data_IF_186456002785
#
_entry.id   IF_186456002785
#
_cell.length_a   1.000
_cell.length_b   1.000
_cell.length_c   1.000
_cell.angle_alpha   90.00
_cell.angle_beta   90.00
_cell.angle_gamma   90.00
#
_symmetry.space_group_name_H-M   'P 1'
#
loop_
_entity.id
_entity.type
_entity.pdbx_description
1 polymer ?
#
# COMPACT_ATOMS: atom_id res chain seq x y z
N UNK A 1 -22.78 23.38 -9.53
CA UNK A 1 -21.35 22.33 -9.14
C UNK A 1 -20.39 22.59 -10.19
N UNK A 2 -19.27 23.90 -9.69
CA UNK A 2 -18.15 23.82 -10.34
C UNK A 2 -17.26 22.69 -10.40
N UNK A 3 -17.35 22.39 -12.31
CA UNK A 3 -16.52 21.23 -12.89
C UNK A 3 -14.96 21.54 -12.27
N UNK A 4 -14.87 21.13 -11.27
CA UNK A 4 -13.33 20.97 -10.92
C UNK A 4 -13.04 19.90 -11.82
N UNK A 5 -11.56 20.09 -12.80
CA UNK A 5 -10.84 19.17 -13.56
C UNK A 5 -10.43 18.05 -12.69
N UNK A 6 -10.51 16.67 -12.60
CA UNK A 6 -10.22 15.47 -11.94
C UNK A 6 -8.71 15.82 -11.89
N UNK A 7 -8.08 15.61 -10.23
CA UNK A 7 -6.41 16.17 -9.68
C UNK A 7 -5.87 15.91 -10.35
N UNK A 8 -5.84 14.77 -11.27
CA UNK A 8 -4.62 14.73 -12.03
C UNK A 8 -4.53 14.73 -13.56
N UNK A 9 -5.62 15.69 -14.53
CA UNK A 9 -6.11 15.76 -15.20
C UNK A 9 -4.68 16.34 -16.15
N UNK A 10 -4.00 15.83 -17.05
CA UNK A 10 -3.16 16.71 -17.95
C UNK A 10 -1.76 16.03 -17.61
N UNK A 11 -1.75 15.43 -16.17
CA UNK A 11 -0.45 14.61 -15.47
C UNK A 11 0.62 13.48 -16.43
N UNK A 12 1.45 13.93 -17.16
CA UNK A 12 2.46 13.40 -17.97
C UNK A 12 3.41 12.39 -17.14
N UNK A 13 3.80 12.19 -16.19
CA UNK A 13 4.67 11.20 -15.39
C UNK A 13 3.36 10.04 -16.13
N UNK A 14 5.50 8.97 -15.93
CA UNK A 14 4.69 7.71 -15.73
C UNK A 14 5.11 6.53 -15.02
N UNK A 15 4.04 6.07 -14.31
CA UNK A 15 4.89 5.79 -12.87
C UNK A 15 5.55 4.21 -13.56
N UNK A 16 4.87 3.79 -14.52
CA UNK A 16 5.64 2.25 -15.29
C UNK A 16 7.08 2.90 -14.90
N UNK A 17 7.22 3.88 -16.69
CA UNK A 17 8.69 4.38 -16.40
C UNK A 17 9.82 4.78 -15.60
N UNK A 18 9.05 5.50 -14.52
CA UNK A 18 9.70 5.74 -12.89
C UNK A 18 9.86 4.57 -12.71
N UNK A 19 8.69 3.37 -12.39
CA UNK A 19 9.60 2.45 -11.88
C UNK A 19 10.67 1.23 -12.28
N UNK A 20 10.52 1.78 -13.79
CA UNK A 20 11.99 0.26 -13.72
C UNK A 20 13.36 0.72 -13.67
N UNK A 21 14.07 1.85 -12.74
CA UNK A 21 14.79 2.12 -12.11
C UNK A 21 15.21 1.34 -10.88
N UNK A 22 14.12 1.36 -9.92
CA UNK A 22 14.00 0.47 -8.47
C UNK A 22 14.28 -1.20 -8.93
N UNK A 23 13.05 -1.19 -10.20
CA UNK A 23 12.78 -2.38 -10.38
C UNK A 23 14.22 -3.54 -10.68
N UNK A 24 15.05 -2.55 -11.59
CA UNK A 24 16.25 -2.82 -12.49
C UNK A 24 17.03 -2.99 -11.06
N UNK A 25 17.34 -2.29 -10.02
CA UNK A 25 17.73 -2.54 -8.84
C UNK A 25 17.52 -4.06 -8.05
N UNK A 26 16.25 -4.29 -7.97
CA UNK A 26 16.04 -5.32 -7.29
C UNK A 26 16.08 -6.50 -8.16
N UNK A 27 16.35 -6.52 -9.35
CA UNK A 27 16.57 -7.74 -10.45
C UNK A 27 18.27 -8.05 -10.49
N UNK A 28 19.18 -6.91 -10.15
CA UNK A 28 20.58 -7.14 -10.32
C UNK A 28 21.01 -7.48 -9.00
N UNK A 29 20.43 -7.19 -7.85
CA UNK A 29 20.78 -7.71 -6.32
C UNK A 29 20.62 -8.88 -5.90
N UNK A 30 19.58 -9.94 -6.52
CA UNK A 30 19.24 -11.14 -6.11
C UNK A 30 19.22 -11.68 -4.48
N UNK A 31 20.54 -11.78 -4.80
CA UNK A 31 21.38 -12.02 -3.48
C UNK A 31 21.21 -11.24 -2.43
N UNK A 32 21.94 -9.88 -2.41
CA UNK A 32 21.37 -9.01 -1.01
C UNK A 32 20.08 -8.83 -0.57
N UNK A 33 19.09 -8.65 -1.66
CA UNK A 33 17.71 -8.62 -1.76
C UNK A 33 16.88 -9.83 -0.83
N UNK A 34 17.73 -10.93 -1.10
CA UNK A 34 16.87 -12.16 -0.91
C UNK A 34 15.67 -13.02 -1.64
N UNK A 35 15.60 -12.24 -2.89
CA UNK A 35 14.82 -12.49 -3.71
C UNK A 35 15.11 -13.30 -5.01
N UNK A 36 14.14 -14.39 -5.23
CA UNK A 36 14.36 -15.39 -6.83
C UNK A 36 13.07 -14.53 -8.07
N UNK A 37 14.37 -14.63 -9.44
CA UNK A 37 13.83 -13.68 -10.24
C UNK A 37 13.14 -15.23 -11.61
N UNK A 38 12.08 -15.38 -11.86
CA UNK A 38 11.99 -16.37 -12.99
C UNK A 38 11.66 -15.80 -14.27
N UNK A 39 11.54 -16.09 -15.21
CA UNK A 39 11.25 -15.65 -16.87
C UNK A 39 10.30 -16.90 -16.98
N UNK A 40 8.99 -16.92 -17.00
CA UNK A 40 8.40 -17.96 -17.54
C UNK A 40 8.22 -18.01 -19.22
N UNK A 41 7.79 -19.06 -19.37
CA UNK A 41 8.39 -19.57 -20.86
C UNK A 41 7.53 -18.52 -21.58
N UNK A 42 6.35 -17.73 -21.56
CA UNK A 42 5.95 -16.64 -22.43
C UNK A 42 6.37 -15.69 -22.22
N UNK A 43 7.41 -15.61 -21.04
CA UNK A 43 7.99 -14.14 -21.38
C UNK A 43 8.06 -13.16 -20.09
N UNK A 44 7.10 -13.79 -19.32
CA UNK A 44 6.63 -12.70 -17.62
C UNK A 44 7.93 -12.76 -16.98
N UNK A 45 8.47 -11.45 -16.48
CA UNK A 45 8.79 -11.69 -14.84
C UNK A 45 8.34 -12.54 -13.57
N UNK A 46 8.84 -13.20 -13.08
CA UNK A 46 8.25 -13.42 -11.90
C UNK A 46 9.10 -13.11 -10.68
N UNK A 47 8.85 -12.08 -9.67
CA UNK A 47 10.13 -12.04 -8.74
C UNK A 47 9.21 -12.48 -7.88
N UNK A 48 9.93 -14.04 -6.78
CA UNK A 48 9.55 -14.15 -5.30
C UNK A 48 10.25 -13.39 -4.69
N UNK A 49 9.81 -12.41 -3.46
CA UNK A 49 9.71 -11.68 -2.49
C UNK A 49 9.71 -12.32 -1.16
N UNK A 50 9.41 -13.67 -0.80
CA UNK A 50 8.76 -14.36 0.36
C UNK A 50 8.25 -15.77 0.48
N UNK A 51 7.86 -16.25 -0.79
CA UNK A 51 7.21 -17.42 -0.76
C UNK A 51 8.23 -19.06 -0.96
N UNK A 52 8.88 -18.88 -1.83
CA UNK A 52 10.52 -19.85 -0.87
C UNK A 52 11.42 -18.92 -1.25
N UNK A 53 11.82 -17.93 -1.43
CA UNK A 53 12.59 -16.90 -1.41
C UNK A 53 12.38 -16.49 -0.23
N UNK A 54 14.10 -16.11 0.66
CA UNK A 54 13.93 -15.29 2.19
C UNK A 54 13.14 -14.36 2.32
N UNK A 55 13.26 -13.49 1.02
CA UNK A 55 13.31 -11.81 0.91
C UNK A 55 14.11 -11.41 2.37
N UNK A 56 13.90 -10.01 2.00
CA UNK A 56 14.39 -8.92 3.33
C UNK A 56 13.82 -7.92 3.15
N UNK A 57 13.80 -7.15 4.80
CA UNK A 57 13.08 -5.58 4.83
C UNK A 57 13.38 -4.96 4.14
N UNK A 58 14.82 -4.47 3.24
CA UNK A 58 15.44 -4.21 2.29
C UNK A 58 14.62 -4.78 1.31
N UNK A 59 14.54 -5.46 0.63
CA UNK A 59 13.34 -5.67 -0.78
C UNK A 59 11.87 -5.45 -0.47
N UNK A 60 11.26 -5.70 0.50
CA UNK A 60 10.16 -4.99 0.99
C UNK A 60 10.01 -3.30 1.23
N UNK A 61 11.08 -2.73 1.64
CA UNK A 61 11.33 -0.82 1.23
C UNK A 61 11.53 -0.98 0.20
N UNK A 62 11.93 -1.48 -0.99
CA UNK A 62 12.09 -0.80 -2.30
C UNK A 62 10.93 -1.56 -3.30
N UNK A 63 10.16 -2.72 -2.95
CA UNK A 63 9.23 -3.03 -3.09
C UNK A 63 7.95 -1.82 -3.40
N UNK A 64 8.15 -1.68 -1.53
CA UNK A 64 7.21 -0.28 -1.30
C UNK A 64 7.70 0.91 -2.56
N UNK A 65 8.53 1.36 -2.36
CA UNK A 65 8.77 2.50 -3.28
C UNK A 65 8.17 2.12 -4.91
N UNK A 66 8.55 0.95 -5.20
CA UNK A 66 8.01 0.10 -7.10
C UNK A 66 6.05 0.67 -6.49
N UNK A 67 5.83 0.19 -5.67
CA UNK A 67 4.57 0.47 -5.35
C UNK A 67 4.15 1.64 -5.63
N UNK A 68 4.82 2.82 -4.90
CA UNK A 68 4.75 4.05 -5.07
C UNK A 68 4.88 4.59 -6.40
N UNK A 69 5.36 3.77 -7.74
CA UNK A 69 5.44 4.42 -8.68
C UNK A 69 6.91 5.31 -9.19
N UNK A 70 8.04 4.76 -8.13
CA UNK A 70 8.91 5.50 -7.65
C UNK A 70 8.53 7.65 -7.16
N UNK A 71 7.80 7.61 -6.74
CA UNK A 71 7.13 8.82 -6.57
C UNK A 71 7.48 9.57 -5.35
N UNK A 72 7.36 7.95 -4.63
CA UNK A 72 7.71 8.08 -2.67
C UNK A 72 8.57 7.25 -2.50
N UNK A 73 9.47 8.11 -1.00
CA UNK A 73 10.45 7.32 -0.69
C UNK A 73 10.33 6.23 0.60
N UNK A 74 10.99 4.90 0.65
CA UNK A 74 10.73 3.84 2.07
C UNK A 74 11.61 3.91 2.09
N UNK A 75 12.49 4.49 3.69
CA UNK A 75 13.12 4.00 4.37
C UNK A 75 12.89 3.30 6.03
N UNK A 76 13.56 2.36 6.40
CA UNK A 76 13.69 1.96 7.70
C UNK A 76 14.40 3.64 8.39
N UNK A 77 13.80 3.35 9.46
CA UNK A 77 14.56 4.31 10.86
C UNK A 77 14.36 3.39 12.07
N UNK A 78 15.85 3.10 12.97
CA UNK A 78 15.67 3.11 14.44
C UNK A 78 14.12 3.92 15.12
N UNK A 79 13.32 3.38 16.50
CA UNK A 79 12.45 4.16 16.72
C UNK A 79 13.14 4.96 17.79
N UNK A 80 14.62 5.23 17.86
CA UNK A 80 14.96 6.30 19.21
C UNK A 80 14.52 5.97 20.53
N UNK A 81 13.40 7.08 20.52
CA UNK A 81 12.76 7.29 21.76
C UNK A 81 11.51 5.91 21.85
N UNK A 82 10.94 5.65 20.91
CA UNK A 82 9.82 4.69 20.81
C UNK A 82 10.40 3.40 21.65
N UNK A 83 8.85 3.06 22.58
CA UNK A 83 9.60 1.39 23.21
C UNK A 83 9.39 0.47 21.84
N UNK A 84 8.94 0.69 20.86
CA UNK A 84 9.20 -0.55 19.25
C UNK A 84 10.68 0.18 18.67
N UNK A 85 11.50 -0.67 18.39
CA UNK A 85 12.57 -0.52 17.71
C UNK A 85 13.33 -0.20 16.50
N UNK A 86 11.87 -0.39 15.38
CA UNK A 86 11.78 -0.37 13.97
C UNK A 86 11.15 0.24 13.48
N UNK A 87 10.89 1.30 12.59
CA UNK A 87 10.02 1.57 11.46
C UNK A 87 10.51 2.00 10.34
N UNK A 88 9.04 2.34 9.31
CA UNK A 88 9.25 2.81 7.94
C UNK A 88 8.53 4.05 8.10
N UNK A 89 9.52 4.79 7.57
CA UNK A 89 8.72 6.33 7.24
C UNK A 89 8.93 5.91 5.79
N UNK A 90 7.83 7.34 5.33
CA UNK A 90 7.27 7.36 4.07
C UNK A 90 7.29 8.68 3.66
N UNK A 91 7.38 9.18 2.27
CA UNK A 91 7.03 10.49 1.88
C UNK A 91 6.60 10.63 0.39
N UNK A 92 6.20 11.57 -0.09
CA UNK A 92 5.78 11.73 -1.51
C UNK A 92 5.43 13.45 -1.58
N UNK A 93 6.07 13.58 -2.27
CA UNK A 93 5.74 15.40 -3.19
C UNK A 93 4.42 15.11 -4.55
N UNK A 94 4.00 13.60 -4.42
CA UNK A 94 2.86 13.59 -5.28
C UNK A 94 2.20 12.38 -4.75
N UNK A 95 2.08 12.63 -3.47
CA UNK A 95 1.07 11.60 -2.84
C UNK A 95 -0.46 10.84 -3.17
N UNK A 96 -1.04 11.58 -3.69
CA UNK A 96 -2.24 11.35 -4.86
C UNK A 96 -1.97 10.35 -5.84
N UNK A 97 -1.29 10.79 -7.03
CA UNK A 97 -0.17 9.79 -8.08
C UNK A 97 0.25 8.33 -7.15
N UNK A 98 1.16 8.57 -6.50
CA UNK A 98 1.57 7.76 -5.88
C UNK A 98 0.94 6.61 -5.21
N UNK A 99 -0.23 7.19 -4.24
CA UNK A 99 -0.58 6.16 -3.42
C UNK A 99 -1.68 6.15 -3.74
N UNK A 100 -2.44 6.78 -4.66
CA UNK A 100 -4.02 6.04 -5.18
C UNK A 100 -4.05 5.79 -6.81
N UNK A 101 -2.78 6.11 -7.26
CA UNK A 101 -2.71 6.03 -8.94
C UNK A 101 -2.21 5.08 -9.25
N UNK A 102 -1.10 4.24 -7.95
CA UNK A 102 -0.47 3.07 -8.09
C UNK A 102 -0.33 2.46 -6.74
N UNK A 103 -0.15 2.69 -5.57
CA UNK A 103 0.21 1.77 -3.89
C UNK A 103 -1.14 1.21 -3.71
N UNK A 104 -1.94 1.54 -4.08
CA UNK A 104 -3.54 1.12 -3.45
C UNK A 104 -3.79 0.09 -4.04
N UNK A 105 -4.22 -1.15 -3.40
CA UNK A 105 -4.47 -2.47 -3.60
C UNK A 105 -5.77 -2.34 -4.06
N UNK A 106 -5.99 -2.01 -5.34
CA UNK A 106 -7.47 -1.80 -5.70
C UNK A 106 -7.99 -2.95 -7.02
N UNK A 107 -6.78 -3.34 -7.33
CA UNK A 107 -6.96 -4.07 -8.61
C UNK A 107 -7.31 -5.46 -7.94
N UNK A 108 -8.79 -6.08 -7.97
CA UNK A 108 -8.76 -7.42 -7.63
C UNK A 108 -8.81 -8.38 -8.73
N UNK A 109 -8.33 -9.35 -8.77
CA UNK A 109 -7.51 -10.62 -9.52
C UNK A 109 -8.38 -12.07 -8.85
N UNK A 110 -8.91 -12.73 -9.46
CA UNK A 110 -9.13 -14.12 -8.77
C UNK A 110 -9.76 -15.23 -9.85
N UNK A 111 -9.42 -15.69 -9.72
CA UNK A 111 -9.73 -17.47 -10.74
C UNK A 111 -10.48 -18.33 -10.19
N UNK A 112 -11.43 -18.93 -10.24
CA UNK A 112 -12.10 -19.91 -10.25
C UNK A 112 -11.67 -21.61 -9.63
N UNK A 113 -12.11 -22.58 -9.45
CA UNK A 113 -11.26 -23.58 -9.10
C UNK A 113 -11.15 -24.10 -10.61
N UNK A 114 -12.44 -24.00 -11.30
CA UNK A 114 -12.41 -24.59 -13.07
C UNK A 114 -10.88 -24.05 -13.34
N UNK A 115 -11.04 -22.73 -13.50
CA UNK A 115 -9.92 -21.94 -13.98
C UNK A 115 -8.60 -22.67 -13.64
N UNK A 116 -8.49 -22.81 -12.24
CA UNK A 116 -6.89 -23.00 -11.72
C UNK A 116 -6.42 -24.87 -12.15
N UNK A 117 -7.52 -25.61 -12.08
CA UNK A 117 -7.89 -27.29 -11.79
C UNK A 117 -8.00 -27.46 -10.47
N UNK A 118 -8.09 -26.75 -9.76
CA UNK A 118 -8.04 -27.04 -8.34
C UNK A 118 -8.34 -25.53 -7.25
N UNK A 119 -7.38 -25.37 -7.30
CA UNK A 119 -7.74 -23.92 -5.78
C UNK A 119 -7.64 -22.78 -5.98
N UNK A 120 -9.07 -22.16 -6.14
CA UNK A 120 -9.38 -20.72 -5.90
C UNK A 120 -8.53 -19.77 -5.85
N UNK A 121 -7.97 -18.98 -6.65
CA UNK A 121 -7.26 -17.60 -6.67
C UNK A 121 -7.66 -16.44 -6.14
N UNK A 122 -7.17 -15.69 -5.33
CA UNK A 122 -7.42 -14.55 -4.87
C UNK A 122 -6.36 -13.44 -4.77
N UNK A 123 -6.15 -12.34 -5.04
CA UNK A 123 -5.35 -11.26 -4.79
C UNK A 123 -5.94 -9.90 -4.95
N UNK A 124 -5.52 -8.75 -4.49
CA UNK A 124 -5.23 -7.58 -4.47
C UNK A 124 -4.03 -7.49 -5.62
N UNK A 125 -4.14 -6.55 -6.41
CA UNK A 125 -3.24 -6.26 -7.31
C UNK A 125 -2.42 -4.48 -6.86
N UNK A 126 -1.08 -4.27 -6.54
CA UNK A 126 -0.93 -2.93 -6.11
C UNK A 126 0.30 -2.48 -7.26
N UNK A 127 0.66 -1.54 -7.37
CA UNK A 127 1.44 -0.52 -8.08
C UNK A 127 1.15 0.07 -9.78
N UNK A 128 2.34 0.41 -9.98
CA UNK A 128 2.19 1.01 -11.45
C UNK A 128 1.34 0.78 -12.46
N UNK A 129 1.44 -0.51 -12.72
CA UNK A 129 0.59 -1.44 -13.60
C UNK A 129 -0.69 -0.84 -13.94
N UNK A 130 -1.48 -1.14 -13.14
CA UNK A 130 -3.09 -0.62 -12.26
C UNK A 130 -3.18 0.45 -13.21
N UNK A 131 -1.94 1.67 -13.56
CA UNK A 131 -2.34 2.48 -13.93
C UNK A 131 -3.00 2.36 -15.46
N UNK A 132 -2.08 1.46 -16.08
CA UNK A 132 -2.33 0.90 -17.41
C UNK A 132 -3.47 0.17 -17.59
N UNK A 133 -4.28 -0.56 -16.61
CA UNK A 133 -5.44 -1.23 -16.61
C UNK A 133 -6.65 -0.62 -16.80
N UNK A 134 -6.46 0.46 -15.75
CA UNK A 134 -7.78 1.28 -15.14
C UNK A 134 -8.92 1.00 -14.93
N UNK A 135 -8.90 -0.65 -14.43
CA UNK A 135 -10.26 -1.25 -13.82
C UNK A 135 -11.28 -1.25 -13.06
N UNK A 136 -10.42 0.32 -12.12
CA UNK A 136 -11.15 1.13 -10.87
C UNK A 136 -11.80 2.12 -11.40
N UNK A 137 -13.30 2.21 -10.68
CA UNK A 137 -13.59 3.78 -10.86
C UNK A 137 -12.48 4.76 -10.57
N UNK A 138 -11.92 4.59 -9.44
CA UNK A 138 -10.82 5.76 -8.67
C UNK A 138 -10.00 6.20 -10.52
N UNK A 139 -9.95 5.93 -11.23
CA UNK A 139 -9.12 6.02 -12.17
C UNK A 139 -9.97 6.99 -13.29
N UNK A 140 -11.27 7.05 -13.11
CA UNK A 140 -11.81 7.91 -13.63
C UNK A 140 -12.18 9.46 -13.09
N UNK A 141 -11.91 9.11 -11.83
CA UNK A 141 -12.13 10.23 -10.74
C UNK A 141 -10.80 11.13 -10.63
N UNK A 142 -9.71 10.45 -10.36
CA UNK A 142 -8.56 10.89 -10.85
C UNK A 142 -8.15 11.81 -12.07
N UNK A 143 -8.91 10.98 -12.99
CA UNK A 143 -8.12 11.78 -14.76
C UNK A 143 -6.96 11.26 -14.76
N UNK A 144 -6.13 10.12 -14.70
CA UNK A 144 -5.03 9.58 -14.93
C UNK A 144 -4.78 8.42 -15.55
N UNK A 145 -4.22 7.96 -16.50
CA UNK A 145 -3.72 6.81 -16.99
C UNK A 145 -2.37 6.89 -17.53
N UNK A 146 -1.56 5.58 -17.43
CA UNK A 146 -0.69 5.72 -17.73
C UNK A 146 -0.10 5.19 -19.10
N UNK A 147 0.82 5.47 -19.83
CA UNK A 147 1.13 5.27 -20.82
C UNK A 147 2.96 4.26 -20.75
N UNK A 148 3.05 3.28 -21.27
CA UNK A 148 4.19 2.12 -21.07
C UNK A 148 4.12 0.95 -21.72
N UNK A 149 5.15 0.49 -22.56
CA UNK A 149 5.35 -0.59 -23.01
C UNK A 149 5.93 -1.78 -21.71
N UNK A 150 6.31 -1.45 -20.47
CA UNK A 150 6.39 -2.05 -19.69
C UNK A 150 5.63 -1.78 -18.05
N UNK A 151 5.57 -3.02 -17.25
CA UNK A 151 4.62 -2.84 -16.33
C UNK A 151 4.80 -3.77 -15.19
N UNK A 152 4.75 -3.02 -14.02
CA UNK A 152 5.02 -4.11 -12.89
C UNK A 152 3.88 -4.22 -11.87
N UNK A 153 3.25 -5.13 -11.22
CA UNK A 153 2.38 -4.89 -10.40
C UNK A 153 2.87 -6.12 -9.25
N UNK A 154 2.37 -6.09 -8.17
CA UNK A 154 2.97 -6.22 -6.77
C UNK A 154 1.70 -6.85 -5.94
N UNK A 155 1.62 -8.86 -5.84
CA UNK A 155 0.80 -9.01 -5.70
C UNK A 155 0.96 -9.62 -4.16
N UNK A 156 0.01 -9.22 -2.98
CA UNK A 156 0.26 -10.10 -1.62
C UNK A 156 -0.49 -11.46 -1.91
N UNK A 157 0.31 -12.82 -1.83
CA UNK A 157 -0.42 -13.59 -2.25
C UNK A 157 0.86 -15.03 -1.97
N UNK A 158 0.62 -16.10 -1.29
CA UNK A 158 0.93 -17.16 -0.38
C UNK A 158 1.78 -18.20 -1.86
N UNK A 159 1.24 -17.90 -3.16
CA UNK A 159 1.68 -18.76 -4.11
C UNK A 159 1.48 -17.91 -5.71
N UNK A 160 2.03 -18.36 -6.88
CA UNK A 160 3.01 -17.96 -8.13
C UNK A 160 0.89 -17.80 -8.30
N UNK A 161 1.00 -16.67 -9.11
CA UNK A 161 -0.86 -16.51 -9.79
C UNK A 161 -0.93 -17.71 -11.25
N UNK A 162 -1.92 -18.12 -11.21
CA UNK A 162 -2.36 -19.39 -12.04
C UNK A 162 -2.26 -18.66 -13.67
N UNK A 163 -2.39 -19.02 -14.62
CA UNK A 163 -2.11 -18.50 -15.69
C UNK A 163 -2.76 -17.42 -16.31
N UNK A 164 -4.12 -18.34 -15.92
CA UNK A 164 -5.29 -17.44 -16.03
C UNK A 164 -5.50 -15.81 -15.78
N UNK A 165 -4.44 -15.36 -14.90
CA UNK A 165 -4.81 -14.53 -14.11
C UNK A 165 -3.92 -13.52 -14.54
N UNK A 166 -2.12 -14.19 -14.66
CA UNK A 166 -1.23 -13.57 -15.70
C UNK A 166 -1.84 -13.37 -16.95
N UNK A 167 -2.27 -14.16 -17.67
CA UNK A 167 -3.42 -13.37 -19.22
C UNK A 167 -4.03 -12.06 -18.74
N UNK A 168 -4.84 -12.21 -17.94
CA UNK A 168 -5.72 -11.04 -17.67
C UNK A 168 -5.06 -9.94 -17.58
N UNK A 169 -4.41 -9.64 -16.72
CA UNK A 169 -3.29 -8.91 -16.56
C UNK A 169 -2.65 -8.22 -17.69
N UNK A 170 -1.80 -9.26 -18.67
CA UNK A 170 -1.12 -8.70 -19.29
C UNK A 170 -2.48 -8.51 -20.44
N UNK A 171 -3.53 -8.66 -20.87
CA UNK A 171 -4.75 -7.90 -21.79
C UNK A 171 -5.57 -6.78 -21.30
N UNK A 172 -5.42 -6.65 -19.61
CA UNK A 172 -5.73 -5.60 -18.99
C UNK A 172 -4.57 -4.30 -19.56
N UNK A 173 -3.67 -4.29 -19.18
CA UNK A 173 -2.34 -3.34 -19.18
C UNK A 173 -2.24 -3.28 -20.69
N UNK A 174 -2.85 -4.25 -21.53
CA UNK A 174 -2.58 -3.85 -23.07
C UNK A 174 -0.68 -4.22 -23.41
N UNK A 175 0.42 -4.92 -22.53
CA UNK A 175 1.36 -5.21 -22.83
C UNK A 175 1.62 -6.92 -23.37
N UNK A 176 2.67 -6.42 -24.13
CA UNK A 176 3.65 -8.08 -24.42
C UNK A 176 4.05 -8.73 -23.24
N UNK A 177 4.00 -10.12 -22.77
CA UNK A 177 4.61 -11.00 -21.90
C UNK A 177 6.04 -10.46 -21.53
N UNK A 178 6.61 -10.32 -22.41
CA UNK A 178 8.29 -9.86 -21.89
C UNK A 178 7.93 -8.44 -21.26
N UNK A 179 6.87 -7.29 -21.05
CA UNK A 179 7.10 -6.04 -20.62
C UNK A 179 5.84 -6.35 -19.26
N UNK A 180 5.93 -7.27 -18.98
CA UNK A 180 5.11 -7.72 -17.62
C UNK A 180 5.82 -8.12 -16.65
N UNK A 181 6.29 -7.72 -15.40
CA UNK A 181 6.62 -8.13 -14.29
C UNK A 181 5.65 -8.06 -13.16
N UNK A 182 5.62 -9.38 -12.28
CA UNK A 182 4.97 -9.65 -11.27
C UNK A 182 5.53 -10.20 -9.88
N UNK A 183 5.57 -9.26 -8.93
CA UNK A 183 6.45 -9.08 -7.65
C UNK A 183 5.24 -10.04 -6.44
N UNK A 184 5.86 -11.22 -6.03
CA UNK A 184 5.40 -11.76 -5.17
C UNK A 184 5.90 -11.54 -4.14
N UNK A 185 4.46 -11.37 -2.91
CA UNK A 185 4.72 -10.75 -1.79
C UNK A 185 3.96 -11.46 -0.47
N UNK A 186 4.04 -12.38 0.07
CA UNK A 186 3.35 -13.45 1.02
C UNK A 186 3.62 -12.16 2.32
N UNK A 187 2.37 -11.75 2.96
CA UNK A 187 2.07 -10.90 4.49
C UNK A 187 3.20 -11.64 5.20
N UNK A 188 3.42 -12.71 5.31
CA UNK A 188 4.13 -13.66 6.46
C UNK A 188 5.72 -13.21 6.24
N UNK A 189 6.03 -12.42 5.00
CA UNK A 189 7.76 -13.07 4.62
C UNK A 189 8.15 -11.02 5.56
N UNK A 190 9.12 -11.21 5.32
CA UNK A 190 9.88 -9.76 5.48
C UNK A 190 9.46 -9.09 4.69
N UNK A 191 9.73 -9.03 3.77
CA UNK A 191 9.13 -8.17 2.25
C UNK A 191 7.64 -7.80 2.50
N UNK A 192 6.89 -8.71 2.76
CA UNK A 192 5.59 -8.61 2.83
C UNK A 192 5.13 -7.68 3.53
N UNK A 193 5.57 -7.87 4.89
CA UNK A 193 5.52 -7.05 6.18
C UNK A 193 5.52 -6.22 5.71
N UNK A 194 7.05 -5.33 4.91
CA UNK A 194 7.67 -4.24 5.36
C UNK A 194 6.45 -3.59 4.14
N UNK A 195 6.02 -3.81 2.72
CA UNK A 195 5.79 -3.17 1.92
C UNK A 195 4.12 -2.90 2.33
N UNK A 196 3.80 -3.82 3.01
CA UNK A 196 2.21 -3.38 4.01
C UNK A 196 2.17 -2.58 4.76
N UNK A 197 3.65 -1.96 5.67
CA UNK A 197 3.50 -1.45 6.20
C UNK A 197 3.80 0.28 5.82
N UNK A 198 4.77 0.18 4.33
CA UNK A 198 4.69 0.83 3.80
C UNK A 198 3.69 1.83 2.98
N UNK A 199 2.06 1.14 3.01
CA UNK A 199 1.26 1.79 2.69
C UNK A 199 0.44 2.74 3.85
N UNK A 200 0.92 3.07 5.22
CA UNK A 200 0.68 4.14 6.15
C UNK A 200 0.33 5.73 5.49
N UNK A 201 1.08 6.04 4.34
CA UNK A 201 0.45 6.86 3.82
C UNK A 201 -0.61 6.67 2.56
N UNK A 202 -0.91 5.73 2.09
CA UNK A 202 -1.72 5.79 1.17
C UNK A 202 -2.95 5.15 1.97
N UNK A 203 -3.02 4.51 3.20
CA UNK A 203 -4.16 4.71 4.07
C UNK A 203 -4.95 5.80 4.22
N UNK A 204 -3.92 6.82 4.39
CA UNK A 204 -4.48 8.27 5.02
C UNK A 204 -4.84 9.04 3.41
N UNK A 205 -4.27 9.23 2.10
CA UNK A 205 -4.97 9.29 1.23
C UNK A 205 -6.15 8.76 0.55
N UNK A 206 -6.38 7.25 0.61
CA UNK A 206 -7.27 6.96 0.92
C UNK A 206 -8.85 6.57 1.37
N UNK A 207 -8.64 7.15 2.55
CA UNK A 207 -9.26 7.94 3.53
C UNK A 207 -9.59 9.37 3.64
N UNK A 208 -8.52 10.00 2.85
CA UNK A 208 -9.00 11.22 2.67
C UNK A 208 -9.91 11.09 1.29
N UNK A 209 -10.60 10.59 0.25
CA UNK A 209 -10.71 9.91 -0.83
C UNK A 209 -12.15 9.88 -0.29
N UNK A 210 -12.12 8.78 0.73
CA UNK A 210 -13.53 8.79 1.03
C UNK A 210 -14.79 9.36 1.97
N UNK A 211 -13.59 10.44 2.30
CA UNK A 211 -14.20 11.69 3.08
C UNK A 211 -14.78 12.44 2.36
N UNK A 212 -14.39 12.46 0.96
CA UNK A 212 -14.79 13.75 -0.06
C UNK A 212 -13.70 15.11 0.16
N UNK A 213 -12.27 14.62 0.43
CA UNK A 213 -11.81 15.94 0.78
C UNK A 213 -11.07 15.96 -1.00
N UNK A 214 -11.00 17.25 -1.41
CA UNK A 214 -10.55 17.43 -2.64
C UNK A 214 -8.93 16.98 -3.25
N UNK A 215 -8.76 15.87 -3.66
CA UNK A 215 -7.59 15.36 -4.12
C UNK A 215 -6.69 16.32 -4.39
N UNK A 216 -6.95 16.93 -5.05
CA UNK A 216 -6.25 18.14 -5.98
C UNK A 216 -5.87 19.28 -5.05
N UNK A 217 -6.49 19.20 -4.01
CA UNK A 217 -5.66 19.80 -2.61
C UNK A 217 -4.49 19.60 -1.53
N UNK A 218 -4.36 18.43 -2.04
CA UNK A 218 -2.92 17.48 -1.18
C UNK A 218 -1.45 17.64 -1.84
N UNK A 219 -1.31 18.87 -1.45
CA UNK A 219 0.11 19.07 -2.23
C UNK A 219 1.32 17.61 -2.00
N UNK A 220 1.70 17.32 -0.59
CA UNK A 220 2.58 16.82 0.03
C UNK A 220 2.02 15.66 1.21
N UNK A 221 2.93 14.49 1.51
CA UNK A 221 2.58 13.62 2.37
C UNK A 221 3.57 12.92 2.77
N UNK A 222 3.50 13.03 4.45
CA UNK A 222 4.73 12.28 4.94
C UNK A 222 4.07 11.61 6.05
N UNK A 223 4.35 10.47 6.53
CA UNK A 223 4.29 8.99 6.92
C UNK A 223 5.12 8.01 7.61
N UNK A 224 4.60 7.95 8.57
CA UNK A 224 5.63 6.40 9.31
C UNK A 224 4.61 5.41 10.16
N UNK A 225 5.31 4.41 10.87
CA UNK A 225 4.46 3.23 11.05
C UNK A 225 5.64 2.21 11.95
N UNK A 226 4.90 2.15 12.64
CA UNK A 226 6.36 0.40 13.45
C UNK A 226 6.30 -0.61 12.88
N UNK A 227 7.58 -1.26 12.51
CA UNK A 227 7.66 -2.17 11.37
C UNK A 227 7.11 -3.21 12.22
N UNK A 228 6.37 -4.25 12.45
CA UNK A 228 5.83 -5.82 13.23
C UNK A 228 7.06 -6.89 12.81
N UNK A 229 7.86 -7.82 13.46
CA UNK A 229 8.37 -8.52 13.11
C UNK A 229 7.28 -9.75 12.41
N UNK A 230 7.63 -10.49 11.20
CA UNK A 230 6.24 -11.64 10.57
C UNK A 230 6.23 -12.37 11.52
N UNK A 231 4.80 -13.39 11.22
CA UNK A 231 4.41 -14.42 11.92
C UNK A 231 4.38 -15.39 10.84
N UNK A 232 4.14 -16.45 11.63
CA UNK A 232 3.64 -17.62 10.20
C UNK A 232 2.43 -17.59 9.96
N UNK A 233 1.65 -17.64 11.15
CA UNK A 233 0.25 -17.75 10.67
C UNK A 233 -0.24 -16.33 9.67
N UNK A 234 -1.44 -16.63 8.57
CA UNK A 234 -1.55 -15.45 7.35
C UNK A 234 -2.45 -14.57 8.44
N UNK A 235 -3.22 -14.81 9.59
CA UNK A 235 -4.31 -13.93 10.08
C UNK A 235 -3.89 -13.01 11.13
N UNK A 236 -2.66 -13.98 11.85
CA UNK A 236 -2.08 -13.29 12.38
C UNK A 236 -0.66 -12.33 11.62
N UNK A 237 -0.16 -12.11 10.61
CA UNK A 237 0.58 -11.57 10.03
C UNK A 237 -0.21 -10.42 9.34
N UNK A 238 -1.62 -10.46 8.62
CA UNK A 238 -2.45 -9.48 8.12
C UNK A 238 -2.96 -8.70 9.39
N UNK A 239 -3.02 -9.30 10.61
CA UNK A 239 -3.61 -8.50 11.61
C UNK A 239 -2.07 -7.76 11.99
N UNK A 240 -1.25 -8.04 12.09
CA UNK A 240 0.03 -7.13 12.90
C UNK A 240 0.51 -5.73 11.70
N UNK A 241 0.18 -6.09 10.51
CA UNK A 241 0.60 -5.35 9.92
C UNK A 241 -0.51 -4.04 9.31
N UNK A 242 -1.79 -4.37 9.25
CA UNK A 242 -2.84 -3.69 9.58
C UNK A 242 -2.93 -2.56 10.75
N UNK A 243 -2.60 -3.50 11.95
CA UNK A 243 -2.10 -2.95 13.53
C UNK A 243 -1.40 -1.39 13.42
N UNK A 244 -0.04 -2.02 13.11
CA UNK A 244 0.77 -1.63 12.46
C UNK A 244 0.52 0.33 11.82
N UNK A 245 -0.10 0.11 10.97
CA UNK A 245 -0.79 1.68 10.71
C UNK A 245 -1.88 1.75 11.59
N UNK A 246 -2.54 1.33 12.06
CA UNK A 246 -4.39 1.76 12.49
C UNK A 246 -3.78 2.20 13.83
N UNK A 247 -2.70 1.60 14.46
CA UNK A 247 -2.26 1.89 16.18
C UNK A 247 -1.13 2.52 16.03
N UNK A 248 -0.44 2.57 15.53
CA UNK A 248 1.14 3.19 15.39
C UNK A 248 1.69 4.01 14.03
N UNK A 249 0.55 4.15 13.03
CA UNK A 249 0.47 5.13 11.97
C UNK A 249 0.58 6.51 12.51
N UNK A 250 1.34 7.35 11.97
CA UNK A 250 1.66 8.61 12.00
C UNK A 250 1.94 9.16 10.72
N UNK A 251 0.37 10.36 10.49
CA UNK A 251 0.72 10.90 8.72
C UNK A 251 0.59 11.55 8.93
N UNK A 252 1.19 13.22 8.66
CA UNK A 252 0.95 14.82 7.90
C UNK A 252 1.23 14.99 6.92
N UNK A 253 -0.21 15.37 6.38
CA UNK A 253 -0.54 15.99 4.89
C UNK A 253 -0.37 17.42 5.04
N UNK A 254 -0.17 18.06 3.96
CA UNK A 254 0.11 19.53 3.38
C UNK A 254 -1.03 19.89 2.32
N UNK A 255 -1.80 20.38 2.59
CA UNK A 255 -3.01 20.70 1.70
C UNK A 255 -3.29 22.37 1.79
N UNK A 256 -4.05 22.76 0.61
CA UNK A 256 -4.44 23.64 0.53
C UNK A 256 -6.66 23.57 0.00
N UNK A 257 -6.79 25.06 -0.12
CA UNK A 257 -8.14 25.04 -0.37
C UNK A 257 -8.49 25.69 1.20
N UNK A 258 -10.07 25.06 1.30
CA UNK A 258 -10.76 25.62 2.66
C UNK A 258 -10.57 25.04 3.48
N UNK A 259 -9.67 26.48 4.56
CA UNK A 259 -9.35 25.73 5.78
C UNK A 259 -10.31 25.19 6.80
N UNK A 260 -11.18 25.13 6.70
CA UNK A 260 -12.58 24.42 7.11
C UNK A 260 -12.42 22.79 6.66
N UNK A 261 -12.36 22.84 5.48
CA UNK A 261 -12.04 21.32 5.26
C UNK A 261 -10.57 20.70 5.32
N UNK A 262 -9.46 21.22 5.70
CA UNK A 262 -8.63 20.74 6.41
C UNK A 262 -8.56 20.70 7.45
N UNK A 263 -9.35 21.25 8.10
CA UNK A 263 -9.77 21.12 9.39
C UNK A 263 -10.49 19.71 10.11
N UNK A 264 -11.67 19.92 8.88
CA UNK A 264 -12.35 18.77 9.11
C UNK A 264 -11.83 17.26 8.99
N UNK A 265 -10.71 17.28 8.16
CA UNK A 265 -10.29 16.54 7.40
C UNK A 265 -8.81 15.62 8.81
N UNK A 266 -8.34 16.39 8.85
CA UNK A 266 -7.54 16.02 10.63
C UNK A 266 -8.13 15.59 11.40
N UNK A 267 -9.77 15.86 11.92
CA UNK A 267 -10.25 15.10 13.07
C UNK A 267 -11.28 14.06 12.57
N UNK A 268 -11.00 14.15 11.15
CA UNK A 268 -12.37 12.43 10.70
C UNK A 268 -11.24 11.50 10.24
N UNK A 269 -9.53 11.81 10.12
CA UNK A 269 -9.15 10.79 9.19
C UNK A 269 -8.16 9.86 9.94
N UNK A 270 -8.01 10.03 11.26
CA UNK A 270 -7.60 8.63 12.53
C UNK A 270 -8.66 7.99 12.85
N UNK A 271 -7.81 6.50 12.65
CA UNK A 271 -8.35 5.03 13.15
C UNK A 271 -9.87 4.87 14.12
N UNK A 272 -9.44 6.09 15.21
CA UNK A 272 -10.12 6.19 16.16
C UNK A 272 -11.35 6.74 15.89
N UNK A 273 -11.99 7.16 14.88
CA UNK A 273 -13.34 7.47 14.12
C UNK A 273 -13.98 6.55 14.02
N UNK A 274 -13.50 5.30 14.21
CA UNK A 274 -13.90 3.70 13.52
C UNK A 274 -14.81 3.13 14.66
N UNK A 275 -15.69 2.39 14.49
CA UNK A 275 -16.68 2.17 15.62
C UNK A 275 -15.95 0.54 16.64
N UNK A 276 -14.96 0.29 15.13
CA UNK A 276 -14.35 -0.94 15.41
C UNK A 276 -13.32 -0.58 16.18
N UNK A 277 -12.29 0.79 16.40
CA UNK A 277 -11.54 0.97 16.94
C UNK A 277 -10.89 0.02 18.29
N UNK A 278 -9.52 -0.15 18.73
CA UNK A 278 -9.51 -0.43 20.15
C UNK A 278 -9.30 -1.44 20.21
N UNK A 279 -9.09 -2.91 18.92
CA UNK A 279 -9.40 -4.08 19.21
C UNK A 279 -8.25 -4.56 18.28
N UNK A 280 -7.50 -5.87 18.40
CA UNK A 280 -6.25 -5.47 17.04
C UNK A 280 -7.22 -6.53 15.89
N UNK A 281 -6.85 -6.05 15.05
CA UNK A 281 -7.22 -5.88 13.11
C UNK A 281 -7.55 -8.08 13.35
N UNK A 282 -7.12 -9.01 13.71
CA UNK A 282 -6.63 -10.39 13.69
C UNK A 282 -8.07 -10.57 14.50
N UNK A 283 -8.11 -9.68 15.83
CA UNK A 283 -9.90 -10.49 16.42
C UNK A 283 -10.52 -9.59 15.32
N UNK A 284 -10.92 -8.50 15.26
CA UNK A 284 -12.35 -7.73 14.42
C UNK A 284 -12.24 -8.42 13.12
N UNK A 285 -11.44 -9.29 12.49
CA UNK A 285 -11.42 -9.99 11.50
C UNK A 285 -12.31 -11.19 11.11
N UNK A 286 -11.97 -12.01 12.73
CA UNK A 286 -12.45 -12.69 12.97
C UNK A 286 -13.75 -13.10 13.32
N UNK A 287 -14.14 -12.00 13.78
CA UNK A 287 -15.49 -11.30 14.62
C UNK A 287 -16.29 -11.01 13.59
N UNK A 288 -15.76 -10.58 12.37
CA UNK A 288 -16.44 -10.12 11.20
C UNK A 288 -16.83 -11.58 10.13
N UNK A 289 -16.54 -12.58 10.90
CA UNK A 289 -16.40 -13.75 10.13
C UNK A 289 -15.40 -13.57 8.67
N UNK A 290 -14.44 -12.97 9.00
CA UNK A 290 -13.24 -13.22 7.51
C UNK A 290 -14.02 -12.38 6.57
N UNK A 291 -14.57 -11.70 6.67
CA UNK A 291 -15.49 -10.79 5.53
C UNK A 291 -15.27 -8.85 5.92
N UNK A 292 -14.30 -8.45 5.10
CA UNK A 292 -14.04 -7.32 5.34
C UNK A 292 -15.15 -6.25 4.75
N UNK A 293 -16.12 -6.75 4.36
CA UNK A 293 -17.25 -5.67 4.36
C UNK A 293 -18.07 -5.71 5.69
N UNK A 294 -18.08 -6.34 6.52
CA UNK A 294 -18.43 -6.45 7.45
C UNK A 294 -17.70 -5.44 8.74
N UNK A 295 -16.75 -5.03 8.29
CA UNK A 295 -15.71 -4.12 9.10
C UNK A 295 -15.67 -2.49 8.50
N UNK A 296 -16.13 -1.63 9.57
CA UNK A 296 -16.32 -0.05 9.47
C UNK A 296 -15.26 0.17 8.60
N UNK A 297 -15.21 0.72 7.34
CA UNK A 297 -14.32 1.10 6.50
C UNK A 297 -13.50 2.37 6.71
N UNK A 298 -13.95 3.32 7.84
CA UNK A 298 -13.32 3.95 8.41
C UNK A 298 -12.39 3.71 9.15
N UNK A 299 -12.13 2.04 9.75
CA UNK A 299 -11.05 1.82 10.55
C UNK A 299 -9.70 1.63 9.69
N UNK A 300 -9.83 1.82 8.71
CA UNK A 300 -8.71 1.41 7.57
C UNK A 300 -7.80 2.49 7.27
N UNK A 301 -6.77 3.28 8.36
CA UNK A 301 -6.83 5.13 8.61
C UNK A 301 -5.11 4.60 9.77
N UNK A 302 -4.33 6.14 9.76
CA UNK A 302 -3.99 6.06 10.39
C UNK A 302 -4.21 6.16 11.63
N UNK A 303 -3.05 6.33 12.67
CA UNK A 303 -3.66 6.19 14.09
C UNK A 303 -3.40 7.56 14.73
N UNK A 304 -2.57 8.22 13.95
CA UNK A 304 -2.47 10.05 14.38
C UNK A 304 -2.27 10.98 13.59
N UNK A 305 -3.08 11.89 13.02
CA UNK A 305 -3.15 13.32 12.09
C UNK A 305 -2.66 14.43 12.13
N UNK A 306 -1.74 15.05 11.33
CA UNK A 306 -1.80 16.42 11.04
C UNK A 306 -1.62 16.74 9.91
N UNK A 307 -2.78 18.16 9.71
CA UNK A 307 -2.74 18.46 8.34
C UNK A 307 -2.50 20.10 8.48
N UNK A 308 -1.48 20.33 7.48
CA UNK A 308 -0.82 21.51 7.68
C UNK A 308 -1.76 22.28 6.47
N UNK A 309 -2.77 23.40 6.53
CA UNK A 309 -2.96 23.96 5.39
C UNK A 309 -1.92 25.54 5.07
N UNK A 310 -1.26 24.88 3.84
CA UNK A 310 -0.63 25.74 3.48
C UNK A 310 -0.96 27.46 3.41
N UNK A 311 -1.84 27.71 3.18
CA UNK A 311 -2.16 29.25 2.29
C UNK A 311 -2.52 29.89 3.86
N UNK A 312 -2.91 29.07 5.22
CA UNK A 312 -2.96 29.85 6.37
C UNK A 312 -1.99 29.95 7.57
N UNK A 313 -1.30 28.88 6.93
CA UNK A 313 0.28 28.37 8.26
C UNK A 313 -0.55 27.26 9.66
N UNK A 314 -1.70 27.46 9.42
CA UNK A 314 -2.39 26.69 10.32
C UNK A 314 -2.23 24.83 10.34
N UNK A 315 -2.27 24.14 11.34
CA UNK A 315 -2.04 22.99 11.49
C UNK A 315 -2.90 22.56 12.53
N UNK A 316 -3.63 21.51 12.10
CA UNK A 316 -5.02 20.55 12.75
C UNK A 316 -4.35 19.50 13.18
N UNK A 317 -4.77 18.79 14.08
CA UNK A 317 -3.92 17.82 15.13
C UNK A 317 -4.83 17.01 15.60
N UNK A 318 -5.06 15.74 15.68
CA UNK A 318 -6.13 14.72 16.10
C UNK A 318 -5.15 13.10 15.86
N UNK A 319 -6.38 12.13 16.47
CA UNK A 319 -6.03 10.96 17.21
C UNK A 319 -4.64 10.80 17.68
N UNK A 320 -4.19 9.70 18.29
CA UNK A 320 -2.89 9.34 19.10
C UNK A 320 -2.54 7.93 18.36
N UNK A 321 -0.70 7.78 18.92
CA UNK A 321 -0.82 6.70 18.33
C UNK A 321 -1.25 5.43 19.81
N UNK A 322 -1.70 3.75 19.74
CA UNK A 322 -1.85 3.13 21.05
C UNK A 322 -0.93 1.44 20.78
N UNK A 323 0.42 2.15 21.10
CA UNK A 323 1.54 1.29 21.20
C UNK A 323 0.96 0.45 21.87
N UNK A 324 0.27 0.26 22.82
CA UNK A 324 0.37 -0.59 23.97
C UNK A 324 -0.65 -1.23 23.54
N UNK A 325 -1.65 -1.06 22.84
CA UNK A 325 -2.08 -2.64 22.24
C UNK A 325 -1.19 -2.93 21.17
N UNK A 326 -0.68 -2.52 20.35
CA UNK A 326 0.95 -3.50 19.38
C UNK A 326 2.00 -4.22 20.72
N UNK A 327 1.93 -3.63 21.19
CA UNK A 327 3.20 -4.21 22.08
C UNK A 327 2.63 -5.04 22.67
N UNK A 328 1.42 -5.10 23.62
CA UNK A 328 0.79 -6.59 24.49
C UNK A 328 1.01 -7.59 23.19
N UNK A 329 0.99 -7.68 21.88
CA UNK A 329 1.34 -8.81 21.15
C UNK A 329 2.18 -9.21 20.66
N UNK A 330 2.89 -7.79 20.09
CA UNK A 330 4.29 -8.30 19.41
C UNK A 330 5.49 -8.64 20.38
N UNK A 331 5.36 -8.00 21.87
CA UNK A 331 6.14 -8.65 23.27
C UNK A 331 6.14 -9.48 23.46
N UNK A 332 6.70 -10.61 23.56
CA UNK A 332 6.50 -11.80 24.22
C UNK A 332 7.77 -11.70 25.65
N UNK A 333 7.40 -11.79 26.89
CA UNK A 333 7.98 -11.77 28.13
C UNK A 333 9.35 -12.64 27.66
N UNK A 334 11.23 -11.90 28.02
CA UNK A 334 12.05 -13.01 27.80
C UNK A 334 12.28 -14.06 28.99
N UNK A 335 11.47 -14.14 29.70
CA UNK A 335 11.47 -14.96 31.16
C UNK A 335 10.51 -14.26 32.31
#
# INVERSE_FOLDING_TARGET
MTMTSPPLAGCSLSLNALAAAPLAALTARVQEFGVRVERTASGVTLIDAGIEAPGSTAAGLLIGEICLGALGAVHQRAGGVSPWPSWIEVSSAQPVLACLGSQYAGWSLSASKEETGGRKFFALGSGPARALAVKEPLFAELGYRDHSDRGVLVLEVDRPPPQVVIDKVLRDCGLAPDGLTLILTPTRSLAGTAQVVARVLEVALHKAHTLGFDLGDIAEGAACAPLPSPVADGVQAMGRTNDAILYGGQVHLRVRGELAAARALALQLPSSCSRDYGTRFADIFQRADHDFYRIDPALFAPAEVWVSHLDSGQTFHAGAMNLDLLLADWRQPAG
#
